data_IF_892106037719
#
_entry.id   IF_892106037719
#
_cell.length_a   1.000
_cell.length_b   1.000
_cell.length_c   1.000
_cell.angle_alpha   90.00
_cell.angle_beta   90.00
_cell.angle_gamma   90.00
#
_symmetry.space_group_name_H-M   'P 1'
#
loop_
_entity.id
_entity.type
_entity.pdbx_description
1 polymer ?
#
# COMPACT_ATOMS: atom_id res chain seq x y z
N UNK A 1 63.95 -26.13 -4.17
CA UNK A 1 63.51 -24.93 -3.92
C UNK A 1 62.68 -24.35 -3.46
N UNK A 2 62.44 -22.94 -2.82
CA UNK A 2 61.03 -22.42 -2.33
C UNK A 2 59.94 -22.31 -2.90
N UNK A 3 60.11 -22.28 -4.79
CA UNK A 3 58.60 -22.19 -5.19
C UNK A 3 57.89 -23.27 -5.46
N UNK A 4 58.92 -24.85 -5.11
CA UNK A 4 58.04 -25.91 -5.05
C UNK A 4 56.86 -25.87 -4.06
N UNK A 5 56.58 -25.33 -3.24
CA UNK A 5 55.45 -25.01 -2.62
C UNK A 5 54.03 -24.31 -3.75
N UNK A 6 54.70 -23.53 -4.66
CA UNK A 6 53.54 -22.91 -5.47
C UNK A 6 52.71 -23.75 -5.97
N UNK A 7 52.91 -25.17 -6.64
CA UNK A 7 51.94 -25.42 -7.21
C UNK A 7 50.70 -25.99 -6.08
N UNK A 8 51.21 -26.56 -5.00
CA UNK A 8 50.16 -26.70 -3.63
C UNK A 8 49.44 -25.85 -3.39
N UNK A 9 50.54 -24.27 -3.11
CA UNK A 9 49.38 -23.48 -2.71
C UNK A 9 48.38 -22.51 -3.75
N UNK A 10 48.39 -23.01 -5.50
CA UNK A 10 47.92 -23.07 -6.30
C UNK A 10 46.40 -23.60 -6.24
N UNK A 11 46.70 -25.07 -6.09
CA UNK A 11 45.58 -26.13 -5.78
C UNK A 11 44.72 -25.45 -4.89
N UNK A 12 45.09 -25.30 -3.79
CA UNK A 12 44.54 -24.83 -2.46
C UNK A 12 43.76 -23.41 -2.62
N UNK A 13 44.47 -22.26 -3.81
CA UNK A 13 43.80 -21.33 -3.88
C UNK A 13 43.04 -21.40 -4.72
N UNK A 14 43.06 -21.60 -6.12
CA UNK A 14 41.73 -21.99 -6.76
C UNK A 14 40.36 -22.99 -6.15
N UNK A 15 40.84 -24.36 -5.40
CA UNK A 15 40.15 -25.27 -5.11
C UNK A 15 38.72 -23.61 -3.69
N UNK A 16 39.83 -23.35 -2.88
CA UNK A 16 39.24 -22.59 -2.15
C UNK A 16 38.47 -20.90 -2.76
N UNK A 17 38.74 -20.58 -3.89
CA UNK A 17 38.05 -19.46 -4.85
C UNK A 17 36.65 -20.07 -5.53
N UNK A 18 37.09 -21.37 -5.93
CA UNK A 18 35.84 -22.22 -7.03
C UNK A 18 34.29 -21.66 -6.36
N UNK A 19 34.38 -22.11 -4.95
CA UNK A 19 32.57 -22.25 -4.40
C UNK A 19 32.29 -20.19 -4.64
N UNK A 20 33.27 -19.83 -4.07
CA UNK A 20 32.45 -18.15 -4.37
C UNK A 20 31.96 -17.90 -5.44
N UNK A 21 33.16 -18.39 -6.23
CA UNK A 21 32.75 -17.59 -7.44
C UNK A 21 31.53 -18.21 -8.35
N UNK A 22 31.24 -19.66 -7.74
CA UNK A 22 30.41 -20.74 -8.33
C UNK A 22 28.76 -20.22 -7.91
N UNK A 23 28.72 -19.88 -6.53
CA UNK A 23 27.92 -19.35 -5.99
C UNK A 23 27.14 -18.06 -6.27
N UNK A 24 28.25 -17.53 -6.74
CA UNK A 24 28.08 -15.56 -7.33
C UNK A 24 27.15 -16.42 -8.42
N UNK A 25 27.60 -17.10 -9.34
CA UNK A 25 26.72 -17.61 -10.69
C UNK A 25 25.60 -18.16 -10.45
N UNK A 26 25.60 -18.75 -9.91
CA UNK A 26 23.83 -19.77 -9.36
C UNK A 26 23.11 -18.86 -8.82
N UNK A 27 23.54 -17.67 -7.78
CA UNK A 27 22.57 -16.66 -6.62
C UNK A 27 22.06 -16.05 -8.13
N UNK A 28 23.03 -15.42 -9.48
CA UNK A 28 22.34 -15.21 -9.72
C UNK A 28 21.19 -15.25 -10.88
N UNK A 29 21.51 -16.36 -11.10
CA UNK A 29 20.37 -17.16 -12.43
C UNK A 29 19.29 -17.62 -11.80
N UNK A 30 19.29 -18.13 -10.53
CA UNK A 30 18.20 -18.61 -9.66
C UNK A 30 17.47 -17.83 -9.35
N UNK A 31 17.80 -16.71 -8.40
CA UNK A 31 17.24 -15.28 -8.03
C UNK A 31 17.05 -14.10 -8.84
N UNK A 32 17.87 -14.18 -9.91
CA UNK A 32 18.05 -12.60 -10.65
C UNK A 32 18.92 -12.14 -10.08
N UNK A 33 19.48 -12.12 -8.71
CA UNK A 33 20.06 -10.96 -8.26
C UNK A 33 21.75 -11.88 -7.57
N UNK A 34 22.91 -11.58 -7.69
CA UNK A 34 23.85 -12.00 -7.16
C UNK A 34 23.97 -11.99 -5.91
N UNK A 35 23.40 -10.78 -5.47
CA UNK A 35 23.73 -11.10 -3.65
C UNK A 35 22.39 -11.69 -2.85
N UNK A 36 22.37 -12.35 -2.17
CA UNK A 36 20.64 -12.58 -1.40
C UNK A 36 21.12 -11.91 0.19
N UNK A 37 19.71 -11.09 0.19
CA UNK A 37 19.49 -10.10 1.53
C UNK A 37 19.46 -10.80 2.87
N UNK A 38 20.05 -9.79 3.17
CA UNK A 38 20.44 -10.09 5.08
C UNK A 38 19.18 -10.66 5.78
N UNK A 39 18.72 -11.51 6.25
CA UNK A 39 17.13 -11.80 7.08
C UNK A 39 18.04 -11.83 8.26
N UNK A 40 18.72 -11.63 9.45
CA UNK A 40 19.27 -11.66 10.42
C UNK A 40 18.31 -10.88 11.57
N UNK A 41 17.76 -9.58 11.26
CA UNK A 41 16.70 -9.13 11.83
C UNK A 41 15.29 -9.07 11.37
N UNK A 42 14.86 -8.48 12.42
CA UNK A 42 12.89 -9.71 12.39
C UNK A 42 12.38 -8.48 11.25
N UNK A 43 13.01 -7.05 11.27
CA UNK A 43 12.29 -6.02 10.04
C UNK A 43 12.42 -6.43 8.91
N UNK A 44 13.64 -6.74 8.67
CA UNK A 44 14.30 -7.04 7.18
C UNK A 44 13.69 -8.89 6.97
N UNK A 45 12.96 -9.25 7.50
CA UNK A 45 12.39 -10.62 7.38
C UNK A 45 11.03 -10.03 7.24
N UNK A 46 10.59 -9.52 8.01
CA UNK A 46 9.21 -8.52 7.86
C UNK A 46 9.10 -7.85 6.03
N UNK A 47 9.90 -7.25 5.55
CA UNK A 47 9.73 -6.30 4.52
C UNK A 47 10.59 -7.52 3.26
N UNK A 48 11.05 -8.79 3.58
CA UNK A 48 11.36 -9.60 2.75
C UNK A 48 10.29 -10.61 2.23
N UNK A 49 8.98 -10.68 3.33
CA UNK A 49 7.78 -11.35 3.20
C UNK A 49 6.92 -10.45 2.42
N UNK A 50 7.12 -9.34 2.83
CA UNK A 50 6.33 -8.06 2.36
C UNK A 50 6.67 -7.87 0.39
N UNK A 51 7.62 -8.01 0.07
CA UNK A 51 7.71 -7.80 -1.23
C UNK A 51 7.78 -9.51 -1.76
N UNK A 52 7.25 -10.32 -1.45
CA UNK A 52 7.32 -11.67 -2.12
C UNK A 52 5.61 -11.60 -2.02
N UNK A 53 4.67 -11.06 -1.22
CA UNK A 53 3.65 -10.86 -1.49
C UNK A 53 3.04 -9.58 -2.59
N UNK A 54 4.20 -8.66 -3.20
CA UNK A 54 3.81 -7.97 -4.06
C UNK A 54 3.95 -8.30 -5.44
N UNK A 55 5.45 -8.76 -5.64
CA UNK A 55 5.31 -8.93 -6.44
C UNK A 55 6.32 -10.65 -7.10
N UNK A 56 5.89 -11.59 -6.17
CA UNK A 56 6.24 -12.94 -5.63
C UNK A 56 7.52 -13.30 -6.09
N UNK A 57 8.15 -12.25 -6.73
CA UNK A 57 10.06 -12.36 -5.79
C UNK A 57 10.96 -11.11 -5.10
N UNK A 58 10.87 -11.23 -4.53
CA UNK A 58 11.31 -9.96 -3.42
C UNK A 58 12.76 -9.43 -3.85
N UNK A 59 13.59 -9.91 -4.93
CA UNK A 59 14.44 -9.27 -5.74
C UNK A 59 14.37 -7.91 -6.85
N UNK A 60 12.85 -8.49 -7.29
CA UNK A 60 12.46 -7.63 -8.28
C UNK A 60 11.44 -6.30 -7.43
N UNK A 61 12.18 -5.46 -8.17
CA UNK A 61 11.75 -3.58 -7.24
C UNK A 61 10.72 -3.58 -7.74
N UNK A 62 8.99 -3.31 -6.77
CA UNK A 62 8.20 -2.37 -7.32
C UNK A 62 8.52 -1.00 -7.30
N UNK A 63 8.82 -0.29 -8.60
CA UNK A 63 8.92 1.03 -8.32
C UNK A 63 7.45 1.47 -8.62
N UNK A 64 7.51 3.13 -8.81
CA UNK A 64 6.36 4.15 -8.82
C UNK A 64 5.63 3.41 -9.86
N UNK A 65 5.55 3.51 -10.74
CA UNK A 65 5.18 2.67 -12.20
C UNK A 65 4.19 1.48 -11.49
N UNK A 66 3.86 1.04 -10.10
CA UNK A 66 2.89 0.38 -10.19
C UNK A 66 1.62 0.92 -9.20
N UNK A 67 2.07 2.18 -8.99
CA UNK A 67 1.38 2.80 -8.25
C UNK A 67 0.26 3.54 -9.10
N UNK A 68 -1.52 3.23 -9.50
CA UNK A 68 -2.23 3.86 -10.10
C UNK A 68 -2.29 5.25 -10.09
N UNK A 69 -2.56 6.24 -10.92
CA UNK A 69 -2.09 7.56 -10.89
C UNK A 69 -3.65 8.12 -10.36
N UNK A 70 -3.94 9.19 -9.98
CA UNK A 70 -5.18 9.65 -9.70
C UNK A 70 -6.51 9.46 -10.55
N UNK A 71 -5.95 9.55 -11.65
CA UNK A 71 -6.98 9.69 -12.58
C UNK A 71 -7.94 8.42 -12.62
N UNK A 72 -7.21 7.18 -12.39
CA UNK A 72 -7.37 5.43 -12.56
C UNK A 72 -8.09 5.15 -11.28
N UNK A 73 -7.75 5.97 -10.27
CA UNK A 73 -8.43 5.63 -8.84
C UNK A 73 -9.29 5.59 -8.60
N UNK A 74 -10.25 6.56 -9.62
CA UNK A 74 -11.48 7.03 -9.60
C UNK A 74 -12.57 5.89 -10.30
N UNK A 75 -11.70 4.71 -11.05
CA UNK A 75 -13.19 3.80 -11.99
C UNK A 75 -12.70 2.79 -11.22
N UNK A 76 -11.95 2.45 -10.38
CA UNK A 76 -11.74 1.30 -9.20
C UNK A 76 -12.23 1.88 -7.40
N UNK A 77 -13.35 2.63 -7.58
CA UNK A 77 -14.12 2.64 -6.21
C UNK A 77 -15.15 1.47 -6.25
N UNK A 78 -14.37 0.43 -5.10
CA UNK A 78 -15.81 -0.13 -4.94
C UNK A 78 -17.07 0.69 -4.24
N UNK A 79 -18.11 0.57 -4.47
CA UNK A 79 -19.10 1.25 -3.79
C UNK A 79 -19.30 1.48 -2.29
N UNK A 80 -18.47 0.59 -1.60
CA UNK A 80 -18.54 0.37 -0.02
C UNK A 80 -17.55 0.26 0.71
N UNK A 81 -16.59 0.96 -0.03
CA UNK A 81 -15.21 1.50 0.63
C UNK A 81 -14.92 3.14 1.32
N UNK A 82 -15.65 3.07 2.16
CA UNK A 82 -15.19 4.71 3.00
C UNK A 82 -13.73 4.67 3.56
N UNK A 83 -13.16 4.50 2.70
CA UNK A 83 -11.32 5.31 3.11
C UNK A 83 -11.52 6.93 3.33
N UNK A 84 -11.23 7.00 4.55
CA UNK A 84 -10.56 8.28 4.85
C UNK A 84 -9.30 8.93 4.67
N UNK A 85 -9.21 8.96 3.21
CA UNK A 85 -8.33 9.35 2.31
C UNK A 85 -7.84 10.74 3.02
N UNK A 86 -6.67 11.53 3.43
CA UNK A 86 -6.88 12.79 3.91
C UNK A 86 -7.47 13.32 3.25
N UNK A 87 -7.77 14.64 4.25
CA UNK A 87 -8.21 15.87 3.74
C UNK A 87 -8.06 16.82 2.35
N UNK A 88 -8.97 16.20 1.33
CA UNK A 88 -8.67 16.54 0.00
C UNK A 88 -9.81 18.37 0.10
N UNK A 89 -9.28 19.35 0.50
CA UNK A 89 -10.19 20.61 0.77
C UNK A 89 -11.49 20.83 0.38
N UNK A 90 -11.23 20.72 -0.99
CA UNK A 90 -12.47 19.96 -2.09
C UNK A 90 -13.34 19.38 -1.55
N UNK A 91 -13.42 18.46 -1.29
CA UNK A 91 -14.37 17.02 -0.27
C UNK A 91 -15.09 17.43 0.91
N UNK A 92 -14.64 18.36 1.87
CA UNK A 92 -15.19 18.87 3.06
C UNK A 92 -15.65 19.97 2.46
N UNK A 93 -15.45 20.63 1.66
CA UNK A 93 -16.48 21.77 1.18
C UNK A 93 -17.85 21.40 0.96
N UNK A 94 -18.17 20.61 0.28
CA UNK A 94 -19.08 19.49 -0.45
C UNK A 94 -19.77 19.24 0.88
N UNK A 95 -19.04 18.45 1.27
CA UNK A 95 -19.76 17.72 2.74
C UNK A 95 -20.06 18.71 3.65
N UNK A 96 -19.63 19.94 3.95
CA UNK A 96 -20.03 21.10 4.83
C UNK A 96 -21.46 21.58 4.10
N UNK A 97 -21.52 21.67 2.64
CA UNK A 97 -22.75 22.15 1.97
C UNK A 97 -23.53 20.97 1.77
N UNK A 98 -23.76 19.89 1.75
CA UNK A 98 -24.73 18.95 2.24
C UNK A 98 -25.13 19.02 3.30
N UNK A 99 -24.03 19.35 4.41
CA UNK A 99 -24.66 19.32 5.83
C UNK A 99 -25.87 20.43 6.33
N UNK A 100 -24.96 21.53 5.83
CA UNK A 100 -26.08 22.73 5.78
C UNK A 100 -27.19 22.82 5.30
N UNK A 101 -27.67 21.71 3.83
CA UNK A 101 -28.63 21.48 3.15
C UNK A 101 -29.79 20.96 3.93
N UNK A 102 -29.39 19.78 4.31
CA UNK A 102 -29.78 18.61 5.02
C UNK A 102 -30.39 19.78 6.39
N UNK A 103 -29.94 20.32 7.09
CA UNK A 103 -29.78 21.00 7.99
C UNK A 103 -31.24 21.86 7.83
N UNK A 104 -30.88 23.01 6.76
CA UNK A 104 -32.17 23.92 5.71
C UNK A 104 -33.61 22.84 6.12
N UNK A 105 -33.40 21.69 5.53
CA UNK A 105 -34.79 21.10 4.95
C UNK A 105 -35.34 20.57 6.53
N UNK A 106 -34.23 20.38 7.51
CA UNK A 106 -34.90 19.64 8.42
C UNK A 106 -35.66 20.38 9.27
N UNK A 107 -35.31 21.67 9.37
CA UNK A 107 -35.85 23.15 9.87
C UNK A 107 -36.99 23.19 9.21
N UNK A 108 -37.39 23.28 7.98
CA UNK A 108 -38.38 23.30 6.86
C UNK A 108 -39.22 22.63 7.27
N UNK A 109 -38.75 21.11 7.47
CA UNK A 109 -40.39 19.93 7.22
C UNK A 109 -40.57 20.50 9.20
N UNK A 110 -39.87 20.64 10.30
CA UNK A 110 -40.11 20.82 11.05
C UNK A 110 -41.00 21.55 11.26
N UNK A 111 -40.90 23.29 10.60
CA UNK A 111 -42.07 23.94 10.63
C UNK A 111 -43.50 23.83 9.95
N UNK A 112 -43.29 22.85 8.93
CA UNK A 112 -44.68 22.40 8.52
C UNK A 112 -45.13 21.15 9.25
N UNK A 113 -44.75 20.69 10.27
CA UNK A 113 -45.16 19.80 10.88
C UNK A 113 -45.73 20.56 12.04
N UNK A 114 -45.38 21.37 12.73
CA UNK A 114 -45.60 22.55 13.79
C UNK A 114 -46.90 23.45 13.34
N UNK A 115 -47.15 23.67 11.90
CA UNK A 115 -48.14 23.79 11.41
C UNK A 115 -49.15 23.47 11.32
N UNK A 116 -48.99 21.80 10.72
CA UNK A 116 -49.98 20.99 10.89
C UNK A 116 -50.96 20.30 12.30
N UNK A 117 -49.94 20.31 12.86
CA UNK A 117 -50.28 20.22 14.44
C UNK A 117 -51.23 21.92 14.88
N UNK A 118 -50.94 22.89 14.65
CA UNK A 118 -51.52 23.67 15.08
C UNK A 118 -52.81 23.92 14.20
N UNK A 119 -53.11 23.49 12.98
CA UNK A 119 -54.18 23.13 12.35
C UNK A 119 -55.39 22.10 12.54
N UNK A 120 -54.27 21.26 12.80
CA UNK A 120 -55.13 19.94 13.96
C UNK A 120 -55.94 20.49 15.06
N UNK A 121 -54.91 21.14 16.01
CA UNK A 121 -55.82 21.84 17.23
C UNK A 121 -56.72 22.42 17.21
N UNK A 122 -56.80 23.44 15.84
CA UNK A 122 -57.88 24.54 15.62
C UNK A 122 -58.79 23.56 15.17
N UNK A 123 -58.96 22.43 14.53
CA UNK A 123 -59.97 21.72 14.16
C UNK A 123 -60.65 21.17 15.14
N UNK A 124 -59.97 20.80 16.12
CA UNK A 124 -60.34 19.89 17.70
C UNK A 124 -61.51 20.38 18.37
N UNK A 125 -61.17 22.21 17.94
CA UNK A 125 -61.74 23.26 18.92
C UNK A 125 -62.95 23.86 18.40
N UNK A 126 -63.51 23.82 17.36
CA UNK A 126 -65.01 23.89 16.79
C UNK A 126 -65.31 22.65 17.13
#
# INVERSE_FOLDING_TARGET
MWFEILPGAVIITTLLSVPIYAMYGLDKLTIGNAFRRNMDERFSRVMYQRDFRLTDNPYKMNGLEQIPDEEEKKDQKDPNEDYDVGDDPALLKKRQKERKLKEKQLKEEEKQREKQRKEEEKQKKN
#
